data_IF_284559367739
#
_entry.id   IF_284559367739
#
_cell.length_a   1.000
_cell.length_b   1.000
_cell.length_c   1.000
_cell.angle_alpha   90.00
_cell.angle_beta   90.00
_cell.angle_gamma   90.00
#
_symmetry.space_group_name_H-M   'P 1'
#
loop_
_entity.id
_entity.type
_entity.pdbx_description
1 polymer ?
#
# COMPACT_ATOMS: atom_id res chain seq x y z
N UNK A 1 46.03 -15.55 -55.78
CA UNK A 1 45.84 -14.38 -54.50
C UNK A 1 45.35 -13.53 -55.12
N UNK A 2 44.21 -13.36 -54.53
CA UNK A 2 43.69 -12.10 -53.80
C UNK A 2 42.67 -11.78 -52.54
N UNK A 3 43.13 -11.78 -51.55
CA UNK A 3 42.73 -11.43 -50.60
C UNK A 3 41.49 -10.19 -50.50
N UNK A 4 40.28 -11.17 -50.58
CA UNK A 4 38.73 -10.19 -49.95
C UNK A 4 39.46 -9.75 -48.46
N UNK A 5 39.88 -8.89 -48.75
CA UNK A 5 39.72 -7.39 -47.52
C UNK A 5 38.35 -6.94 -47.62
N UNK A 6 37.35 -7.49 -47.11
CA UNK A 6 35.93 -7.60 -46.83
C UNK A 6 35.43 -7.06 -45.63
N UNK A 7 35.19 -5.91 -45.38
CA UNK A 7 34.41 -5.06 -44.45
C UNK A 7 34.37 -5.81 -43.06
N UNK A 8 35.22 -6.43 -42.65
CA UNK A 8 35.20 -6.17 -41.06
C UNK A 8 34.02 -5.61 -39.90
N UNK A 9 33.99 -4.39 -40.25
CA UNK A 9 33.43 -3.23 -39.32
C UNK A 9 31.49 -3.59 -39.63
N UNK A 10 31.34 -4.01 -40.55
CA UNK A 10 29.69 -4.36 -41.36
C UNK A 10 29.35 -5.93 -40.91
N UNK A 11 30.10 -6.44 -40.71
CA UNK A 11 29.99 -7.75 -40.25
C UNK A 11 29.43 -8.01 -38.77
N UNK A 12 30.02 -7.01 -38.09
CA UNK A 12 30.26 -7.03 -36.63
C UNK A 12 28.93 -5.86 -35.94
N UNK A 13 28.44 -5.15 -36.83
CA UNK A 13 26.98 -4.58 -36.66
C UNK A 13 25.88 -5.66 -36.86
N UNK A 14 25.88 -6.29 -37.25
CA UNK A 14 24.41 -7.14 -37.75
C UNK A 14 24.36 -8.29 -36.11
N UNK A 15 25.76 -8.64 -35.35
CA UNK A 15 25.22 -9.33 -34.23
C UNK A 15 25.37 -8.28 -33.63
N UNK A 16 25.67 -7.20 -33.61
CA UNK A 16 25.59 -6.12 -32.15
C UNK A 16 24.40 -5.40 -31.80
N UNK A 17 23.50 -5.08 -33.25
CA UNK A 17 22.21 -4.74 -33.65
C UNK A 17 21.35 -5.50 -32.92
N UNK A 18 21.28 -7.21 -33.22
CA UNK A 18 21.18 -8.44 -32.92
C UNK A 18 21.02 -8.85 -31.14
N UNK A 19 21.71 -8.63 -30.68
CA UNK A 19 22.15 -8.19 -29.71
C UNK A 19 21.66 -7.39 -29.02
N UNK A 20 21.88 -6.04 -28.80
CA UNK A 20 21.11 -4.39 -28.51
C UNK A 20 19.35 -5.13 -28.70
N UNK A 21 18.82 -5.77 -30.15
CA UNK A 21 17.28 -6.06 -30.12
C UNK A 21 17.06 -7.19 -29.11
N UNK A 22 17.40 -8.01 -28.58
CA UNK A 22 17.59 -9.05 -27.75
C UNK A 22 17.83 -8.45 -26.05
N UNK A 23 18.89 -7.58 -26.11
CA UNK A 23 18.57 -6.87 -24.74
C UNK A 23 17.39 -5.81 -24.53
N UNK A 24 17.23 -5.13 -25.20
CA UNK A 24 15.94 -4.49 -25.20
C UNK A 24 14.50 -5.55 -24.67
N UNK A 25 14.18 -6.44 -25.61
CA UNK A 25 13.19 -7.08 -25.25
C UNK A 25 13.43 -7.80 -24.02
N UNK A 26 14.75 -8.29 -23.02
CA UNK A 26 14.89 -8.42 -22.00
C UNK A 26 14.24 -7.68 -21.14
N UNK A 27 14.87 -6.47 -21.59
CA UNK A 27 14.30 -5.43 -20.59
C UNK A 27 12.75 -4.90 -20.75
N UNK A 28 12.41 -4.65 -21.73
CA UNK A 28 11.19 -4.61 -21.78
C UNK A 28 10.37 -5.95 -20.87
N UNK A 29 10.45 -7.16 -21.13
CA UNK A 29 9.89 -7.94 -20.04
C UNK A 29 10.30 -8.20 -18.64
N UNK A 30 11.60 -7.53 -18.27
CA UNK A 30 11.86 -6.98 -16.53
C UNK A 30 11.23 -6.28 -16.12
N UNK A 31 10.95 -4.62 -16.88
CA UNK A 31 10.65 -3.88 -15.98
C UNK A 31 8.79 -3.73 -16.36
N UNK A 32 8.31 -4.19 -16.82
CA UNK A 32 7.08 -4.54 -17.36
C UNK A 32 6.32 -4.97 -15.70
N UNK A 33 7.25 -6.14 -15.40
CA UNK A 33 6.52 -6.55 -13.97
C UNK A 33 7.05 -5.81 -12.95
N UNK A 34 8.20 -4.96 -13.07
CA UNK A 34 8.64 -4.46 -11.80
C UNK A 34 7.57 -3.12 -11.42
N UNK A 35 7.18 -2.79 -12.84
CA UNK A 35 6.36 -1.14 -12.38
C UNK A 35 4.97 -2.01 -11.93
N UNK A 36 4.42 -3.27 -12.23
CA UNK A 36 3.39 -3.51 -11.73
C UNK A 36 3.06 -3.65 -10.58
N UNK A 37 4.31 -4.50 -10.04
CA UNK A 37 4.68 -4.95 -8.32
C UNK A 37 4.62 -2.97 -7.59
N UNK A 38 5.09 -2.30 -8.58
CA UNK A 38 5.19 -0.99 -7.55
C UNK A 38 3.89 -0.86 -7.64
N UNK A 39 3.31 -0.66 -8.81
CA UNK A 39 1.74 -0.53 -8.96
C UNK A 39 0.67 -0.76 -8.00
N UNK A 40 1.20 -2.31 -7.72
CA UNK A 40 0.61 -3.04 -6.70
C UNK A 40 0.84 -2.71 -4.96
N UNK A 41 2.15 -2.32 -5.33
CA UNK A 41 2.34 -1.66 -3.79
C UNK A 41 1.77 -0.44 -3.35
N UNK A 42 2.11 0.00 -4.20
CA UNK A 42 1.22 1.38 -4.16
C UNK A 42 -0.64 1.70 -3.75
N UNK A 43 -1.27 0.81 -4.29
CA UNK A 43 -2.30 0.43 -3.85
C UNK A 43 -2.88 -0.09 -3.16
N UNK A 44 -2.31 -1.30 -2.37
CA UNK A 44 -2.03 -1.44 -1.03
C UNK A 44 -1.84 -0.27 -0.36
N UNK A 45 -0.90 0.68 -0.34
CA UNK A 45 -0.42 1.31 0.76
C UNK A 45 -1.48 2.19 0.74
N UNK A 46 -1.86 2.87 -0.48
CA UNK A 46 -3.43 3.67 -0.54
C UNK A 46 -4.62 3.55 0.43
N UNK A 47 -4.52 2.08 0.43
CA UNK A 47 -5.97 1.59 0.61
C UNK A 47 -5.66 1.44 2.07
N UNK A 48 -4.21 1.13 2.72
CA UNK A 48 -4.00 1.07 4.17
C UNK A 48 -4.01 2.49 4.87
N UNK A 49 -3.54 3.19 3.80
CA UNK A 49 -3.56 5.15 4.44
C UNK A 49 -5.17 5.16 4.70
N UNK A 50 -6.25 4.88 3.67
CA UNK A 50 -6.98 5.19 4.25
C UNK A 50 -8.06 4.85 5.03
N UNK A 51 -7.60 3.29 5.60
CA UNK A 51 -8.06 3.13 6.69
C UNK A 51 -7.83 3.67 8.28
N UNK A 52 -6.69 3.81 7.82
CA UNK A 52 -5.77 4.53 8.85
C UNK A 52 -6.40 5.60 9.20
N UNK A 53 -6.26 6.41 7.92
CA UNK A 53 -7.53 7.90 8.20
C UNK A 53 -8.52 7.99 8.98
N UNK A 54 -9.22 6.89 8.83
CA UNK A 54 -11.14 6.40 9.14
C UNK A 54 -10.79 5.91 10.63
N UNK A 55 -9.76 5.31 11.09
CA UNK A 55 -9.23 4.82 12.17
C UNK A 55 -8.61 6.57 13.45
N UNK A 56 -8.12 6.98 12.58
CA UNK A 56 -7.65 8.79 13.30
C UNK A 56 -9.26 9.61 13.59
N UNK A 57 -10.03 9.95 12.47
CA UNK A 57 -10.85 10.10 12.65
C UNK A 57 -11.94 9.87 13.93
N UNK A 58 -12.30 8.75 13.64
CA UNK A 58 -13.01 8.01 14.72
C UNK A 58 -12.44 8.30 15.64
N UNK A 59 -11.01 8.04 16.27
CA UNK A 59 -10.81 8.45 17.78
C UNK A 59 -10.72 10.12 17.92
N UNK A 60 -10.54 10.91 16.59
CA UNK A 60 -10.67 12.32 17.12
C UNK A 60 -12.09 12.53 17.66
N UNK A 61 -12.89 12.05 16.77
CA UNK A 61 -14.51 12.24 17.38
C UNK A 61 -14.62 11.54 18.56
N UNK A 62 -13.68 10.88 18.98
CA UNK A 62 -14.65 9.91 20.14
C UNK A 62 -13.64 10.94 21.44
N UNK A 63 -12.71 11.49 20.93
CA UNK A 63 -12.05 12.66 22.01
C UNK A 63 -12.91 14.23 22.11
N UNK A 64 -13.37 14.27 21.12
CA UNK A 64 -14.48 15.15 21.22
C UNK A 64 -15.37 15.20 22.05
N UNK A 65 -16.00 14.08 21.89
CA UNK A 65 -17.46 13.29 23.09
C UNK A 65 -16.55 13.29 24.15
N UNK A 66 -15.66 12.79 24.54
CA UNK A 66 -14.63 12.69 25.91
C UNK A 66 -14.81 14.24 26.47
N UNK A 67 -14.72 14.96 25.77
CA UNK A 67 -14.79 16.33 26.65
C UNK A 67 -16.01 17.12 26.31
N UNK A 68 -16.71 16.75 25.64
CA UNK A 68 -18.37 17.38 25.89
C UNK A 68 -19.27 16.45 27.16
N UNK A 69 -18.53 15.22 27.69
CA UNK A 69 -19.15 14.35 28.70
C UNK A 69 -18.80 14.94 29.75
N UNK A 70 -17.01 15.58 29.50
CA UNK A 70 -16.92 15.96 31.13
C UNK A 70 -17.08 17.54 31.05
N UNK A 71 -17.21 18.33 30.39
CA UNK A 71 -18.13 19.57 30.20
C UNK A 71 -19.01 19.66 30.52
N UNK A 72 -20.25 19.07 30.74
CA UNK A 72 -21.86 19.40 30.98
C UNK A 72 -21.54 20.40 32.52
N UNK A 73 -22.43 20.77 31.99
CA UNK A 73 -22.63 22.35 33.34
C UNK A 73 -23.80 22.02 34.30
N UNK A 74 -23.26 20.73 35.10
CA UNK A 74 -24.19 20.65 35.89
C UNK A 74 -23.47 19.52 36.68
N UNK A 75 -23.99 19.17 38.12
CA UNK A 75 -23.22 17.85 38.58
C UNK A 75 -23.12 17.20 38.37
N UNK A 76 -22.67 16.56 37.07
CA UNK A 76 -22.61 15.41 36.19
C UNK A 76 -22.32 14.34 37.22
N UNK A 77 -23.92 13.60 36.79
CA UNK A 77 -23.99 12.27 38.24
C UNK A 77 -22.64 11.45 37.58
N UNK A 78 -21.89 10.91 38.49
CA UNK A 78 -20.49 9.86 38.59
C UNK A 78 -21.22 8.66 37.59
N UNK A 79 -22.37 8.34 37.25
CA UNK A 79 -22.86 7.13 37.05
C UNK A 79 -22.80 7.60 35.04
N UNK A 80 -23.03 8.65 35.28
CA UNK A 80 -23.36 9.80 33.50
C UNK A 80 -21.81 9.52 32.91
N UNK A 81 -20.79 10.03 33.64
CA UNK A 81 -19.78 9.75 33.12
C UNK A 81 -19.05 8.17 32.92
N UNK A 82 -19.37 8.11 33.78
CA UNK A 82 -18.55 6.25 33.78
C UNK A 82 -19.21 5.64 32.68
N UNK A 83 -20.81 5.93 32.60
CA UNK A 83 -21.55 5.28 30.91
C UNK A 83 -21.18 5.83 29.93
N UNK A 84 -20.59 7.29 29.85
CA UNK A 84 -20.09 7.87 28.62
C UNK A 84 -18.82 7.30 28.48
N UNK A 85 -17.85 7.04 28.92
CA UNK A 85 -16.82 6.97 29.38
C UNK A 85 -16.52 5.24 28.57
N UNK A 86 -17.34 4.31 29.04
CA UNK A 86 -17.88 3.23 28.75
C UNK A 86 -18.07 2.82 27.22
N UNK A 87 -18.82 3.44 26.87
CA UNK A 87 -19.33 3.37 25.12
C UNK A 87 -18.49 3.91 24.94
N UNK A 88 -17.44 5.66 25.10
CA UNK A 88 -16.76 5.74 24.13
C UNK A 88 -15.25 4.69 23.73
N UNK A 89 -15.60 3.95 25.48
CA UNK A 89 -14.02 2.90 24.94
C UNK A 89 -14.54 1.75 24.17
N UNK A 90 -15.75 1.37 24.07
CA UNK A 90 -16.12 0.65 23.57
C UNK A 90 -16.09 0.54 21.92
N UNK A 91 -16.42 1.97 22.01
CA UNK A 91 -16.60 2.39 20.50
C UNK A 91 -14.69 2.26 19.31
N UNK A 92 -14.13 3.05 20.66
CA UNK A 92 -12.59 2.96 20.29
C UNK A 92 -12.09 1.75 20.26
N UNK A 93 -11.97 0.87 21.17
CA UNK A 93 -11.51 -0.64 21.09
C UNK A 93 -12.26 -1.17 19.61
N UNK A 94 -13.74 -1.08 19.64
CA UNK A 94 -14.18 -1.53 18.23
C UNK A 94 -13.55 -1.56 16.92
N UNK A 95 -13.60 0.03 16.98
CA UNK A 95 -12.81 0.53 15.76
C UNK A 95 -11.01 0.13 15.86
N UNK A 96 -10.58 -0.04 16.52
CA UNK A 96 -9.37 -0.54 16.55
C UNK A 96 -9.40 -2.04 15.94
N UNK A 97 -10.33 -2.91 16.80
CA UNK A 97 -10.39 -3.95 16.12
C UNK A 97 -10.73 -4.34 14.54
N UNK A 98 -11.61 -3.73 14.52
CA UNK A 98 -11.89 -3.53 13.17
C UNK A 98 -10.53 -3.17 11.84
N UNK A 99 -9.91 -2.19 12.40
CA UNK A 99 -8.77 -1.81 11.93
C UNK A 99 -7.59 -3.55 11.84
N UNK A 100 -7.49 -3.84 13.37
CA UNK A 100 -6.45 -5.36 13.21
C UNK A 100 -7.20 -6.17 12.00
N UNK A 101 -8.07 -6.56 11.98
CA UNK A 101 -8.91 -7.57 10.91
C UNK A 101 -8.67 -6.66 9.39
N UNK A 102 -9.14 -5.43 9.20
CA UNK A 102 -8.74 -5.03 7.72
C UNK A 102 -6.90 -5.37 7.73
N UNK A 103 -6.10 -4.93 8.46
CA UNK A 103 -4.64 -5.25 8.06
C UNK A 103 -4.44 -6.12 7.63
N UNK A 104 -4.51 -7.29 8.46
CA UNK A 104 -4.81 -8.67 8.36
C UNK A 104 -4.87 -9.30 6.70
N UNK A 105 -5.86 -9.28 6.40
CA UNK A 105 -6.76 -8.96 4.84
C UNK A 105 -5.63 -8.05 4.24
N UNK A 106 -5.25 -7.20 4.25
CA UNK A 106 -4.76 -6.15 3.21
C UNK A 106 -3.24 -6.79 2.99
N UNK A 107 -2.95 -7.51 3.78
CA UNK A 107 -1.28 -7.80 4.29
C UNK A 107 -1.60 -9.29 3.72
N UNK A 108 -2.78 -10.44 3.03
CA UNK A 108 -2.74 -11.23 2.69
C UNK A 108 -3.18 -11.28 1.82
N UNK A 109 -4.01 -10.41 1.19
CA UNK A 109 -4.35 -9.91 -0.65
C UNK A 109 -2.98 -9.25 -0.98
N UNK A 110 -1.83 -8.60 -0.61
CA UNK A 110 -0.98 -7.65 -0.93
C UNK A 110 0.21 -8.94 -1.75
N UNK A 111 0.34 -10.00 -0.68
CA UNK A 111 1.13 -11.18 -0.61
C UNK A 111 0.72 -11.88 -2.08
N UNK A 112 -0.71 -12.24 -2.01
CA UNK A 112 -1.39 -12.88 -3.35
C UNK A 112 -1.06 -12.28 -4.52
N UNK A 113 -1.36 -10.87 -4.63
CA UNK A 113 -1.09 -9.93 -5.44
C UNK A 113 0.08 -10.04 -6.52
N UNK A 114 1.18 -9.89 -5.02
CA UNK A 114 2.75 -10.07 -5.52
C UNK A 114 2.85 -11.59 -5.82
N UNK A 115 2.07 -12.75 -5.91
CA UNK A 115 2.44 -13.91 -6.20
C UNK A 115 1.91 -13.86 -7.68
N UNK A 116 0.96 -13.82 -7.87
CA UNK A 116 0.35 -13.40 -9.37
C UNK A 116 1.55 -12.98 -10.31
N UNK A 117 1.97 -11.85 -10.07
CA UNK A 117 3.36 -10.90 -10.57
C UNK A 117 4.60 -11.89 -10.48
N UNK A 118 4.79 -12.84 -9.95
CA UNK A 118 6.42 -13.63 -10.22
C UNK A 118 6.16 -14.99 -11.23
#
# INVERSE_FOLDING_TARGET
MTEQQGDAPDALKAPNDAMMQWWSQQWLQGVTPMARMQLAWMESLAEAMQFEAQCLHALAESGQRLSVCMSSETPANPQDIQECYQQLMHHVTRTHMQRLEKVAELSEDFRNRIWEEI
#
